data_IF_788983725399
#
_entry.id   IF_788983725399
#
_cell.length_a   1.000
_cell.length_b   1.000
_cell.length_c   1.000
_cell.angle_alpha   90.00
_cell.angle_beta   90.00
_cell.angle_gamma   90.00
#
_symmetry.space_group_name_H-M   'P 1'
#
loop_
_entity.id
_entity.type
_entity.pdbx_description
1 polymer ?
#
# COMPACT_ATOMS: atom_id res chain seq x y z
N UNK A 1 -1.70 8.74 -18.01
CA UNK A 1 -1.81 10.22 -18.62
C UNK A 1 -0.27 10.56 -18.39
N UNK A 2 -0.24 11.81 -19.66
CA UNK A 2 1.02 12.18 -19.41
C UNK A 2 1.35 13.47 -19.04
N UNK A 3 2.09 14.05 -18.31
CA UNK A 3 2.46 15.33 -17.73
C UNK A 3 3.94 15.95 -17.71
N UNK A 4 3.58 17.17 -17.90
CA UNK A 4 5.23 18.06 -18.08
C UNK A 4 6.13 17.32 -17.00
N UNK A 5 7.42 17.36 -17.15
CA UNK A 5 8.35 16.69 -16.28
C UNK A 5 9.42 18.11 -16.57
N UNK A 6 9.40 19.07 -16.57
CA UNK A 6 10.46 20.51 -16.73
C UNK A 6 10.53 20.92 -15.44
N UNK A 7 11.96 20.33 -14.77
CA UNK A 7 12.29 21.05 -13.35
C UNK A 7 12.68 22.26 -13.37
N UNK A 8 11.59 22.97 -12.51
CA UNK A 8 11.75 24.52 -12.26
C UNK A 8 12.33 24.40 -10.78
N UNK A 9 13.40 25.27 -10.35
CA UNK A 9 13.92 25.44 -9.30
C UNK A 9 13.37 27.13 -8.81
N UNK A 10 12.87 26.58 -7.51
CA UNK A 10 12.19 26.97 -6.90
C UNK A 10 12.88 27.58 -5.63
N UNK A 11 13.00 28.91 -4.87
CA UNK A 11 13.56 29.88 -3.72
C UNK A 11 12.74 30.02 -3.05
N UNK A 12 12.17 29.36 -1.59
CA UNK A 12 11.31 29.64 -0.49
C UNK A 12 12.23 29.12 0.91
N UNK A 13 12.25 30.61 1.83
CA UNK A 13 12.45 30.15 3.27
C UNK A 13 13.94 29.90 3.25
N UNK A 14 14.83 30.93 2.37
CA UNK A 14 16.49 30.58 2.06
C UNK A 14 17.15 29.12 1.76
N UNK A 15 15.35 28.04 1.42
CA UNK A 15 16.35 26.98 0.62
C UNK A 15 15.86 26.70 -1.09
N UNK A 16 16.46 25.87 -1.31
CA UNK A 16 16.12 25.97 -2.96
C UNK A 16 15.50 24.48 -3.21
N UNK A 17 14.29 24.79 -3.86
CA UNK A 17 13.45 23.29 -4.27
C UNK A 17 13.31 22.99 -6.04
N UNK A 18 13.34 21.96 -6.09
CA UNK A 18 13.21 21.25 -7.65
C UNK A 18 11.38 20.95 -7.99
N UNK A 19 10.93 21.32 -8.78
CA UNK A 19 9.45 21.31 -8.83
C UNK A 19 8.94 21.34 -9.85
N UNK A 20 8.01 19.86 -10.39
CA UNK A 20 7.48 20.04 -11.69
C UNK A 20 6.59 20.92 -12.01
N UNK A 21 6.63 22.62 -11.63
CA UNK A 21 5.37 23.02 -11.80
C UNK A 21 4.27 23.16 -12.17
N UNK A 22 4.52 23.27 -14.14
CA UNK A 22 3.12 22.56 -15.00
C UNK A 22 2.45 21.23 -15.18
N UNK A 23 3.29 20.15 -14.76
CA UNK A 23 3.27 18.63 -14.29
C UNK A 23 1.95 18.84 -12.94
N UNK A 24 2.39 19.71 -12.22
CA UNK A 24 1.65 19.71 -10.98
C UNK A 24 0.21 20.84 -10.77
N UNK A 25 0.34 21.60 -11.84
CA UNK A 25 -1.06 22.43 -12.11
C UNK A 25 -1.80 21.13 -13.09
N UNK A 26 -1.14 20.73 -14.36
CA UNK A 26 -1.82 19.34 -14.78
C UNK A 26 -2.33 18.56 -14.00
N UNK A 27 -1.78 17.81 -12.89
CA UNK A 27 -2.32 16.88 -12.21
C UNK A 27 -3.58 17.41 -11.39
N UNK A 28 -3.19 18.85 -10.98
CA UNK A 28 -4.19 19.63 -10.06
C UNK A 28 -5.61 19.56 -10.68
N UNK A 29 -5.92 19.69 -12.26
CA UNK A 29 -6.52 19.78 -12.94
C UNK A 29 -7.75 18.35 -12.79
N UNK A 30 -6.83 17.33 -12.17
CA UNK A 30 -7.48 16.21 -11.81
C UNK A 30 -7.94 15.44 -10.41
N UNK A 31 -7.18 16.17 -9.46
CA UNK A 31 -7.38 15.67 -8.49
C UNK A 31 -6.61 17.19 -7.49
N UNK A 32 -7.77 17.85 -6.33
CA UNK A 32 -7.02 18.69 -5.73
C UNK A 32 -5.64 18.11 -4.58
N UNK A 33 -6.08 16.93 -4.73
CA UNK A 33 -5.00 15.88 -3.44
C UNK A 33 -3.54 15.52 -4.21
N UNK A 34 -3.40 15.91 -5.53
CA UNK A 34 -2.54 15.25 -6.42
C UNK A 34 -0.70 16.18 -6.72
N UNK A 35 0.18 15.80 -6.48
CA UNK A 35 1.15 16.51 -6.58
C UNK A 35 2.24 15.60 -7.13
N UNK A 36 3.00 16.58 -8.39
CA UNK A 36 3.78 16.10 -8.86
C UNK A 36 5.21 16.14 -8.45
N UNK A 37 5.79 14.91 -7.88
CA UNK A 37 7.08 13.86 -7.83
C UNK A 37 8.41 14.65 -8.64
N UNK A 38 9.50 15.43 -8.09
CA UNK A 38 10.71 14.99 -9.19
C UNK A 38 11.16 13.84 -8.64
N UNK A 39 11.63 13.02 -9.79
CA UNK A 39 12.28 11.35 -9.45
C UNK A 39 13.44 12.31 -10.26
N UNK A 40 14.63 12.57 -8.24
CA UNK A 40 16.13 12.91 -8.61
C UNK A 40 16.88 11.97 -8.60
N UNK A 41 16.52 10.63 -8.35
CA UNK A 41 17.62 9.45 -7.82
C UNK A 41 17.71 8.59 -8.45
N UNK A 42 18.67 8.00 -8.74
CA UNK A 42 18.93 6.60 -9.59
C UNK A 42 18.71 5.77 -8.74
N UNK A 43 17.33 4.92 -9.38
CA UNK A 43 16.52 4.20 -7.99
C UNK A 43 15.36 4.02 -7.59
N UNK A 44 14.93 5.45 -7.29
CA UNK A 44 13.40 6.26 -7.09
C UNK A 44 12.48 5.49 -8.00
N UNK A 45 11.60 4.35 -7.74
CA UNK A 45 10.88 3.40 -8.52
C UNK A 45 10.01 4.33 -9.60
N UNK A 46 10.32 4.68 -11.04
CA UNK A 46 9.54 5.22 -12.28
C UNK A 46 8.36 4.61 -11.68
N UNK A 47 7.12 5.34 -12.26
CA UNK A 47 6.08 4.68 -12.20
C UNK A 47 5.54 4.14 -11.18
N UNK A 48 5.34 5.25 -10.04
CA UNK A 48 5.16 4.82 -8.48
C UNK A 48 4.30 6.62 -8.38
N UNK A 49 3.30 5.85 -6.85
CA UNK A 49 2.87 6.72 -6.15
C UNK A 49 3.00 6.60 -4.68
N UNK A 50 3.41 7.66 -4.05
CA UNK A 50 3.55 8.25 -2.88
C UNK A 50 2.17 8.79 -1.70
N UNK A 51 1.43 7.82 -0.84
CA UNK A 51 -0.26 8.47 -0.39
C UNK A 51 0.73 9.42 0.51
N UNK A 52 0.39 10.17 0.76
CA UNK A 52 0.81 11.23 2.38
C UNK A 52 -0.43 11.23 2.97
N UNK A 53 -0.43 11.90 3.99
CA UNK A 53 -1.94 12.54 5.01
C UNK A 53 -2.71 13.14 4.52
N UNK A 54 -2.21 14.46 3.29
CA UNK A 54 -2.75 15.26 2.98
C UNK A 54 -2.72 15.22 0.95
N UNK A 55 -1.76 14.30 0.43
CA UNK A 55 -1.83 14.79 -1.12
C UNK A 55 -1.29 12.88 -1.47
N UNK A 56 -1.57 13.00 -2.69
CA UNK A 56 -0.69 11.86 -3.89
C UNK A 56 0.69 12.47 -4.23
N UNK A 57 1.59 11.58 -4.16
CA UNK A 57 2.69 12.24 -4.83
C UNK A 57 2.71 11.46 -6.17
N UNK A 58 2.41 12.31 -7.20
CA UNK A 58 2.78 10.87 -8.65
C UNK A 58 4.26 11.64 -9.26
N UNK A 59 5.20 10.11 -9.31
CA UNK A 59 5.93 9.98 -9.79
C UNK A 59 6.09 9.20 -11.13
N UNK A 60 5.98 10.44 -12.19
CA UNK A 60 6.22 9.50 -14.02
C UNK A 60 7.14 8.81 -14.48
N UNK A 61 7.68 8.56 -15.13
CA UNK A 61 8.41 8.12 -15.88
C UNK A 61 9.40 9.24 -16.86
N UNK A 62 10.13 8.77 -17.15
CA UNK A 62 10.90 9.62 -17.92
C UNK A 62 10.55 10.14 -19.19
N UNK A 63 9.42 9.87 -19.70
CA UNK A 63 8.38 11.04 -20.59
C UNK A 63 7.13 11.26 -19.94
N UNK A 64 7.06 11.54 -18.72
CA UNK A 64 6.52 12.39 -18.43
C UNK A 64 4.70 10.98 -17.71
N UNK A 65 4.63 9.80 -18.46
CA UNK A 65 3.74 9.06 -18.09
C UNK A 65 3.44 8.58 -16.74
N UNK A 66 2.48 7.99 -16.79
CA UNK A 66 2.26 7.40 -15.16
C UNK A 66 0.58 6.69 -15.45
N UNK A 67 0.67 5.89 -14.64
CA UNK A 67 -1.02 4.71 -15.03
C UNK A 67 -2.40 6.03 -14.31
N UNK A 68 -3.08 6.23 -15.62
CA UNK A 68 -4.03 6.96 -14.65
C UNK A 68 -5.04 6.60 -14.12
N UNK A 69 -5.19 5.33 -14.46
CA UNK A 69 -6.36 4.20 -13.85
C UNK A 69 -6.16 3.91 -12.06
N UNK A 70 -4.73 3.51 -12.22
CA UNK A 70 -4.26 3.09 -10.96
C UNK A 70 -4.31 4.48 -10.07
N UNK A 71 -4.37 5.81 -10.54
CA UNK A 71 -3.89 6.82 -9.83
C UNK A 71 -5.37 7.81 -9.38
N UNK A 72 -6.09 6.82 -10.30
CA UNK A 72 -7.69 7.09 -10.11
C UNK A 72 -8.16 6.53 -8.92
N UNK A 73 -7.95 4.86 -8.82
CA UNK A 73 -7.99 4.34 -7.60
C UNK A 73 -7.45 4.57 -6.38
N UNK A 74 -6.64 5.31 -6.34
CA UNK A 74 -5.59 6.00 -5.42
C UNK A 74 -6.54 7.19 -4.82
N UNK A 75 -6.87 7.91 -5.57
CA UNK A 75 -7.27 8.92 -5.15
C UNK A 75 -8.80 9.05 -4.68
N UNK A 76 -9.69 7.53 -5.25
CA UNK A 76 -10.90 7.31 -4.85
C UNK A 76 -10.96 6.62 -3.36
N UNK A 77 -9.76 6.21 -2.73
CA UNK A 77 -9.57 5.47 -1.56
C UNK A 77 -8.31 6.01 -0.83
N UNK A 78 -8.44 7.22 -1.00
CA UNK A 78 -7.40 8.22 -0.68
C UNK A 78 -7.57 8.34 0.83
N UNK A 79 -8.55 8.46 1.49
CA UNK A 79 -9.08 8.50 3.17
C UNK A 79 -8.71 7.04 3.67
N UNK A 80 -9.23 6.28 3.23
CA UNK A 80 -8.95 4.47 3.37
C UNK A 80 -7.59 4.56 3.22
N UNK A 81 -7.31 5.12 2.80
CA UNK A 81 -5.48 5.14 2.61
C UNK A 81 -4.69 5.39 4.02
N UNK A 82 -4.89 6.69 4.31
CA UNK A 82 -4.43 7.31 5.19
C UNK A 82 -4.67 7.01 6.35
N UNK A 83 -6.32 6.36 6.58
CA UNK A 83 -6.45 5.82 7.69
C UNK A 83 -5.80 4.57 7.79
N UNK A 84 -5.58 3.53 7.15
CA UNK A 84 -4.33 2.31 6.85
C UNK A 84 -3.02 3.29 7.21
N UNK A 85 -2.19 3.98 7.26
CA UNK A 85 -1.42 4.15 7.17
C UNK A 85 -0.90 5.37 9.10
N UNK A 86 -2.56 5.33 8.84
CA UNK A 86 -2.03 5.61 10.36
C UNK A 86 -2.43 4.51 11.52
N UNK A 87 -3.19 3.18 11.20
CA UNK A 87 -3.21 2.34 11.93
C UNK A 87 -1.67 1.50 12.16
N UNK A 88 -1.34 1.51 10.91
CA UNK A 88 0.13 0.80 10.71
C UNK A 88 1.51 2.11 11.28
N UNK A 89 0.80 2.56 12.16
CA UNK A 89 2.05 4.11 12.25
C UNK A 89 2.75 4.15 11.06
N UNK A 90 2.70 4.35 9.91
CA UNK A 90 3.61 4.23 8.92
C UNK A 90 2.58 6.27 8.32
N UNK A 91 4.10 6.72 7.98
CA UNK A 91 3.66 8.40 7.63
C UNK A 91 3.10 8.36 5.91
N UNK A 92 3.68 7.53 5.25
CA UNK A 92 2.88 7.65 3.71
C UNK A 92 3.02 5.84 3.11
N UNK A 93 2.25 5.96 2.30
CA UNK A 93 2.28 4.56 1.60
C UNK A 93 2.54 4.26 0.02
N UNK A 94 3.91 3.53 -0.21
CA UNK A 94 4.21 3.97 -1.73
C UNK A 94 3.48 2.45 -2.41
N UNK A 95 3.05 3.05 -3.43
CA UNK A 95 2.48 1.74 -4.64
C UNK A 95 3.38 2.25 -5.96
N UNK A 96 3.49 0.79 -6.22
CA UNK A 96 3.87 0.83 -8.19
C UNK A 96 3.06 0.18 -8.66
N UNK A 97 3.43 0.07 -10.13
CA UNK A 97 2.25 -0.04 -11.06
C UNK A 97 1.53 -2.06 -10.46
N UNK A 98 2.47 -2.67 -10.18
CA UNK A 98 2.31 -3.94 -9.62
C UNK A 98 1.73 -3.96 -8.14
N UNK A 99 2.09 -3.23 -7.68
CA UNK A 99 1.01 -3.45 -6.07
C UNK A 99 -0.29 -3.25 -6.38
N UNK A 100 -1.14 -3.52 -7.39
CA UNK A 100 -2.75 -3.53 -7.37
C UNK A 100 -2.42 -4.76 -6.35
N UNK A 101 -2.79 -6.02 -5.86
CA UNK A 101 -2.14 -6.72 -4.98
C UNK A 101 -2.66 -6.04 -3.50
N UNK A 102 -1.83 -5.52 -3.16
CA UNK A 102 -1.50 -4.71 -1.83
C UNK A 102 -2.63 -3.22 -1.47
N UNK A 103 -2.45 -3.18 -2.97
CA UNK A 103 -3.93 -2.17 -2.89
C UNK A 103 -5.23 -2.98 -2.13
N UNK A 104 -5.42 -3.65 -3.43
CA UNK A 104 -6.60 -4.36 -3.16
C UNK A 104 -6.88 -4.79 -1.44
N UNK A 105 -5.73 -5.45 -1.23
CA UNK A 105 -5.40 -5.96 0.61
C UNK A 105 -6.17 -4.42 1.40
N UNK A 106 -5.48 -3.19 0.95
CA UNK A 106 -5.56 -2.46 2.14
C UNK A 106 -6.86 -1.97 2.17
N UNK A 107 -7.34 -2.02 0.89
CA UNK A 107 -8.79 -1.35 0.61
C UNK A 107 -9.88 -2.37 1.49
N UNK A 108 -9.73 -3.99 1.10
CA UNK A 108 -10.60 -4.73 1.87
C UNK A 108 -10.49 -5.28 3.28
N UNK A 109 -9.16 -4.64 3.93
CA UNK A 109 -8.55 -5.33 5.10
C UNK A 109 -9.27 -3.38 5.83
N UNK A 110 -9.34 -2.45 5.71
CA UNK A 110 -10.29 -1.32 6.13
C UNK A 110 -11.28 -1.61 6.28
N UNK A 111 -12.42 -2.31 5.26
CA UNK A 111 -13.71 -2.33 4.97
C UNK A 111 -14.22 -3.77 6.15
N UNK A 112 -12.97 -4.54 6.79
CA UNK A 112 -13.95 -5.60 7.48
C UNK A 112 -12.52 -5.54 8.82
N UNK A 113 -11.69 -4.76 9.40
CA UNK A 113 -11.35 -4.45 10.82
C UNK A 113 -12.02 -4.24 11.56
N UNK A 114 -11.74 -4.65 12.77
CA UNK A 114 -12.94 -4.14 13.74
C UNK A 114 -11.70 -3.88 14.95
N UNK A 115 -12.28 -3.66 16.45
CA UNK A 115 -11.58 -3.47 17.85
C UNK A 115 -11.03 -4.68 18.23
N UNK A 116 -11.33 -6.08 17.44
CA UNK A 116 -11.19 -7.22 17.91
C UNK A 116 -9.48 -7.64 16.94
N UNK A 117 -9.24 -7.15 16.19
CA UNK A 117 -8.46 -7.07 15.19
C UNK A 117 -6.87 -7.06 15.68
N UNK A 118 -5.83 -7.38 15.30
CA UNK A 118 -4.31 -6.64 15.65
C UNK A 118 -3.44 -7.29 14.61
N UNK A 119 -2.63 -6.05 14.64
CA UNK A 119 -1.13 -6.57 13.59
C UNK A 119 -0.47 -7.65 14.20
N UNK A 120 0.63 -8.25 13.47
CA UNK A 120 1.93 -8.63 14.04
C UNK A 120 2.53 -7.69 14.21
N UNK A 121 3.54 -7.83 15.58
CA UNK A 121 4.69 -7.01 16.18
C UNK A 121 5.76 -7.20 14.71
N UNK A 122 6.21 -8.21 13.51
CA UNK A 122 6.79 -8.79 13.06
C UNK A 122 6.84 -8.03 11.58
N UNK A 123 5.71 -7.33 11.24
CA UNK A 123 5.38 -7.10 9.79
C UNK A 123 4.05 -6.85 9.64
N UNK A 124 3.64 -6.60 8.22
CA UNK A 124 2.33 -6.50 7.35
C UNK A 124 1.55 -7.76 7.66
N UNK A 125 1.30 -8.48 8.46
CA UNK A 125 0.25 -9.16 9.02
C UNK A 125 -1.10 -9.20 10.23
N UNK A 126 -2.19 -9.18 9.41
CA UNK A 126 -3.13 -8.57 10.23
C UNK A 126 -3.85 -9.85 10.77
N UNK A 127 -4.67 -10.23 11.75
CA UNK A 127 -5.66 -10.70 12.05
C UNK A 127 -6.78 -10.27 12.62
N UNK A 128 -7.91 -11.73 12.97
CA UNK A 128 -9.15 -11.05 13.27
C UNK A 128 -9.52 -11.37 15.31
N UNK A 129 -8.30 -11.12 15.44
CA UNK A 129 -8.78 -11.71 16.73
C UNK A 129 -6.84 -10.70 17.06
N UNK A 130 -7.45 -10.37 18.91
CA UNK A 130 -5.89 -10.07 19.81
C UNK A 130 -5.43 -11.19 20.28
N UNK A 131 -6.08 -12.21 20.42
CA UNK A 131 -5.31 -13.38 20.79
C UNK A 131 -4.99 -14.23 20.32
N UNK A 132 -3.29 -13.94 19.87
CA UNK A 132 -2.89 -14.49 18.78
C UNK A 132 -1.10 -14.54 19.42
N UNK A 133 -0.36 -16.18 19.39
CA UNK A 133 0.51 -16.42 19.64
C UNK A 133 1.19 -17.08 18.89
N UNK A 134 3.09 -17.23 18.65
CA UNK A 134 3.33 -18.03 17.95
C UNK A 134 2.80 -19.73 17.94
N UNK A 135 2.46 -20.03 18.93
CA UNK A 135 2.17 -21.64 18.94
C UNK A 135 0.74 -22.11 18.95
N UNK A 136 -0.33 -20.62 18.81
CA UNK A 136 -1.63 -20.20 19.13
C UNK A 136 -2.51 -19.62 17.87
N UNK A 137 -3.56 -19.61 17.43
CA UNK A 137 -4.49 -19.08 16.75
C UNK A 137 -5.67 -19.62 16.83
N UNK A 138 -6.35 -18.51 17.28
CA UNK A 138 -8.00 -19.10 17.72
C UNK A 138 -8.80 -19.73 16.27
N UNK A 139 -9.96 -20.79 16.64
CA UNK A 139 -10.44 -21.40 15.50
C UNK A 139 -11.31 -20.52 14.82
N UNK A 140 -11.73 -20.71 13.40
CA UNK A 140 -12.44 -19.14 12.74
C UNK A 140 -11.74 -18.02 12.75
N UNK A 141 -10.29 -17.96 13.32
CA UNK A 141 -10.23 -16.32 13.17
C UNK A 141 -9.46 -16.16 11.45
N UNK A 142 -9.53 -14.87 11.24
CA UNK A 142 -8.51 -14.39 9.77
C UNK A 142 -7.52 -14.33 10.09
N UNK A 143 -6.82 -14.40 8.87
CA UNK A 143 -4.92 -13.62 8.88
C UNK A 143 -5.57 -12.86 7.48
N UNK A 144 -4.78 -12.06 7.45
CA UNK A 144 -4.07 -11.11 6.04
C UNK A 144 -2.83 -11.45 5.91
N UNK A 145 -2.57 -11.57 4.96
CA UNK A 145 -0.86 -11.84 4.90
C UNK A 145 -0.56 -12.34 3.61
N UNK A 146 0.83 -11.54 3.06
CA UNK A 146 1.31 -12.17 1.64
C UNK A 146 2.40 -13.28 2.04
N UNK A 147 3.12 -13.97 2.79
CA UNK A 147 4.02 -14.80 3.76
C UNK A 147 3.14 -15.82 4.45
N UNK A 148 3.15 -16.89 3.61
CA UNK A 148 2.45 -18.23 3.72
C UNK A 148 3.81 -19.44 3.95
N UNK A 149 3.25 -20.47 4.86
CA UNK A 149 4.03 -21.49 4.93
C UNK A 149 5.12 -21.58 4.95
N UNK A 150 6.18 -20.48 5.99
CA UNK A 150 7.57 -20.08 5.90
C UNK A 150 8.28 -21.10 7.18
N UNK A 151 9.55 -20.77 7.24
CA UNK A 151 10.44 -21.81 8.14
C UNK A 151 10.67 -22.80 7.26
N UNK A 152 11.80 -23.74 7.96
CA UNK A 152 12.42 -24.91 7.40
C UNK A 152 11.64 -26.01 6.82
N UNK A 153 10.31 -26.27 6.98
CA UNK A 153 9.75 -27.39 6.84
C UNK A 153 8.28 -26.76 6.42
N UNK A 154 7.48 -25.17 6.32
CA UNK A 154 7.02 -24.61 6.06
C UNK A 154 5.91 -25.16 7.74
N UNK A 155 6.91 -25.11 8.22
CA UNK A 155 5.81 -24.89 9.75
C UNK A 155 5.08 -23.80 10.13
N UNK A 156 5.12 -22.39 9.75
CA UNK A 156 4.67 -21.57 10.06
C UNK A 156 3.86 -20.91 9.61
N UNK A 157 2.68 -21.00 9.79
CA UNK A 157 0.83 -20.41 9.82
C UNK A 157 0.63 -21.61 8.06
N UNK A 158 0.81 -22.63 8.27
CA UNK A 158 0.72 -23.76 7.22
C UNK A 158 -0.57 -23.67 6.77
N UNK A 159 -1.10 -23.71 5.44
CA UNK A 159 -1.94 -23.32 4.77
C UNK A 159 -2.63 -24.72 4.04
N UNK A 160 -4.04 -25.12 3.76
CA UNK A 160 -4.35 -26.35 3.33
C UNK A 160 -3.70 -26.91 2.00
N UNK A 161 -3.95 -25.73 1.28
CA UNK A 161 -2.87 -25.79 -0.05
C UNK A 161 -2.20 -24.40 -0.41
N UNK A 162 -0.85 -24.50 -1.24
CA UNK A 162 -0.34 -23.60 -1.10
C UNK A 162 -1.01 -22.15 -1.03
N UNK A 163 -0.44 -21.60 -0.70
CA UNK A 163 -0.90 -19.70 -0.71
C UNK A 163 0.18 -19.18 -1.31
N UNK A 164 0.39 -17.81 -2.15
CA UNK A 164 0.98 -16.94 -2.69
C UNK A 164 0.52 -15.76 -2.80
N UNK A 165 1.59 -14.65 -2.57
CA UNK A 165 1.03 -13.17 -2.03
C UNK A 165 -0.18 -12.88 -1.50
N UNK A 166 -0.38 -11.66 -1.47
CA UNK A 166 -1.53 -11.42 -0.03
C UNK A 166 -2.88 -11.87 -0.34
N UNK A 167 -3.42 -12.77 0.43
CA UNK A 167 -4.39 -13.04 1.00
C UNK A 167 -5.10 -13.16 1.72
N UNK A 168 -6.43 -13.54 1.96
CA UNK A 168 -7.14 -13.27 3.27
C UNK A 168 -7.25 -15.41 3.61
N UNK A 169 -6.65 -15.58 4.86
CA UNK A 169 -7.36 -16.81 4.95
C UNK A 169 -7.36 -17.60 6.56
N UNK A 170 -8.60 -18.65 6.86
CA UNK A 170 -9.25 -18.95 7.52
C UNK A 170 -8.31 -19.86 8.47
N UNK A 171 -8.28 -19.73 9.84
CA UNK A 171 -7.94 -20.63 10.78
C UNK A 171 -9.00 -21.65 10.80
N UNK A 172 -8.70 -23.24 10.68
CA UNK A 172 -9.35 -24.15 10.30
C UNK A 172 -8.50 -25.48 11.03
N UNK A 173 -8.90 -26.00 12.32
CA UNK A 173 -8.59 -27.46 12.05
C UNK A 173 -6.81 -27.48 12.03
N UNK A 174 -6.31 -26.27 12.32
CA UNK A 174 -4.53 -26.55 12.57
C UNK A 174 -3.88 -25.70 11.07
N UNK A 175 -4.97 -25.43 10.47
CA UNK A 175 -4.23 -24.78 9.26
C UNK A 175 -5.01 -23.66 8.61
N UNK A 176 -4.87 -22.56 7.86
CA UNK A 176 -5.12 -21.56 6.93
C UNK A 176 -5.52 -22.63 5.86
N UNK A 177 -7.19 -21.94 5.77
CA UNK A 177 -8.13 -22.12 4.35
C UNK A 177 -8.27 -20.86 3.84
N UNK A 178 -7.82 -20.70 2.64
CA UNK A 178 -7.93 -19.75 1.66
C UNK A 178 -9.55 -19.23 1.74
N UNK A 179 -9.57 -17.76 1.96
CA UNK A 179 -10.87 -17.18 2.01
C UNK A 179 -10.84 -16.05 0.28
N UNK A 180 -9.79 -15.61 0.55
CA UNK A 180 -9.69 -14.53 -0.82
C UNK A 180 -8.51 -14.63 -1.04
N UNK A 181 -8.16 -14.49 -2.26
CA UNK A 181 -6.83 -13.62 -2.92
C UNK A 181 -6.68 -12.49 -3.49
N UNK A 182 -5.93 -11.43 -3.81
CA UNK A 182 -5.85 -10.13 -4.12
C UNK A 182 -5.28 -9.98 -5.28
#
# INVERSE_FOLDING_TARGET
MKIDTTVTEVKENGKTYLRLLKGNEQLKAVSDKAVAGVNLFPGAKIESFLVRQDSIVVFPDNKGEFDLDFFNLLNDNFETLVEYAKMTDCLDIAFDINEKSYFNMIVWLMDNIDENWSQSPYGESFYSSKNIDWGYKPEGSLRVSDHWNFGENGEHCPTDEPVDGWAVCKFENGKYHLVKKF
#
